data_IF_281721818537
#
_entry.id   IF_281721818537
#
_cell.length_a   1.000
_cell.length_b   1.000
_cell.length_c   1.000
_cell.angle_alpha   90.00
_cell.angle_beta   90.00
_cell.angle_gamma   90.00
#
_symmetry.space_group_name_H-M   'P 1'
#
loop_
_entity.id
_entity.type
_entity.pdbx_description
1 polymer ?
#
# COMPACT_ATOMS: atom_id res chain seq x y z
N UNK A 1 23.79 -17.18 2.02
CA UNK A 1 22.59 -16.45 3.60
C UNK A 1 21.95 -17.47 4.41
N UNK A 2 22.59 -17.04 5.73
CA UNK A 2 22.60 -17.29 6.94
C UNK A 2 21.09 -18.27 7.38
N UNK A 3 20.86 -19.56 7.63
CA UNK A 3 19.50 -20.01 8.11
C UNK A 3 18.65 -18.84 8.76
N UNK A 4 19.22 -18.37 9.71
CA UNK A 4 18.85 -17.53 10.96
C UNK A 4 18.06 -16.18 9.92
N UNK A 5 18.62 -15.69 9.41
CA UNK A 5 18.42 -14.46 7.93
C UNK A 5 17.35 -15.07 6.98
N UNK A 6 17.13 -16.23 6.63
CA UNK A 6 16.17 -16.95 5.78
C UNK A 6 15.03 -16.79 6.63
N UNK A 7 14.89 -17.49 7.43
CA UNK A 7 13.40 -17.74 8.47
C UNK A 7 13.14 -16.32 8.60
N UNK A 8 13.74 -15.14 9.25
CA UNK A 8 13.82 -13.97 9.57
C UNK A 8 12.59 -13.38 8.05
N UNK A 9 13.54 -13.23 7.13
CA UNK A 9 12.90 -12.43 5.92
C UNK A 9 11.51 -13.39 5.58
N UNK A 10 11.66 -14.77 5.44
CA UNK A 10 10.42 -15.59 5.69
C UNK A 10 9.30 -14.92 6.51
N UNK A 11 9.18 -14.84 7.67
CA UNK A 11 8.48 -14.47 8.07
C UNK A 11 8.26 -12.60 7.71
N UNK A 12 8.70 -11.94 8.00
CA UNK A 12 8.59 -10.52 7.15
C UNK A 12 8.01 -10.42 5.95
N UNK A 13 8.40 -11.32 4.76
CA UNK A 13 7.53 -11.50 3.18
C UNK A 13 6.70 -11.55 3.38
N UNK A 14 6.35 -12.90 4.53
CA UNK A 14 4.17 -13.35 5.09
C UNK A 14 3.47 -12.45 5.17
N UNK A 15 3.84 -11.12 5.72
CA UNK A 15 2.90 -10.03 6.10
C UNK A 15 3.53 -8.81 4.66
N UNK A 16 4.31 -9.17 4.29
CA UNK A 16 4.66 -8.00 3.14
C UNK A 16 3.95 -8.36 1.64
N UNK A 17 3.73 -9.56 1.53
CA UNK A 17 2.81 -10.06 0.57
C UNK A 17 1.40 -9.74 0.39
N UNK A 18 0.97 -9.23 1.56
CA UNK A 18 -0.45 -8.99 1.31
C UNK A 18 -0.80 -7.39 1.05
N UNK A 19 0.58 -6.51 0.74
CA UNK A 19 0.13 -5.41 0.97
C UNK A 19 1.32 -4.55 0.16
N UNK A 20 2.16 -5.55 -0.17
CA UNK A 20 2.64 -5.23 -1.32
C UNK A 20 2.15 -4.22 -2.51
N UNK A 21 1.52 -5.31 -3.26
CA UNK A 21 0.66 -4.29 -4.69
C UNK A 21 -0.24 -2.98 -3.90
N UNK A 22 -0.52 -2.69 -2.89
CA UNK A 22 -0.90 -1.23 -2.32
C UNK A 22 0.49 -0.27 -2.50
N UNK A 23 1.39 -0.82 -1.89
CA UNK A 23 2.50 0.46 -2.37
C UNK A 23 2.52 0.57 -3.71
N UNK A 24 3.11 -0.41 -4.40
CA UNK A 24 2.89 -0.15 -5.58
C UNK A 24 2.55 0.51 -6.36
N UNK A 25 1.03 0.16 -6.24
CA UNK A 25 0.34 1.17 -6.89
C UNK A 25 0.61 2.56 -6.59
N UNK A 26 0.43 2.96 -5.32
CA UNK A 26 0.92 4.64 -4.83
C UNK A 26 1.91 4.97 -5.23
N UNK A 27 2.82 4.18 -5.25
CA UNK A 27 4.58 4.72 -5.61
C UNK A 27 4.48 4.99 -7.22
N UNK A 28 3.58 4.02 -7.67
CA UNK A 28 3.95 3.85 -9.26
C UNK A 28 2.86 4.85 -9.89
N UNK A 29 1.32 4.48 -9.63
CA UNK A 29 0.72 5.06 -10.06
C UNK A 29 -0.14 6.50 -9.60
N UNK A 30 0.04 6.53 -8.05
CA UNK A 30 -0.18 7.32 -7.74
C UNK A 30 0.44 8.34 -7.37
N UNK A 31 1.50 8.38 -8.07
CA UNK A 31 3.50 9.10 -7.77
C UNK A 31 3.35 9.46 -6.24
N UNK A 32 3.27 8.64 -4.93
CA UNK A 32 3.40 8.97 -3.73
C UNK A 32 4.65 9.25 -3.39
N UNK A 33 4.88 10.21 -2.76
CA UNK A 33 6.31 11.09 -2.47
C UNK A 33 6.04 11.71 -1.66
N UNK A 34 6.46 11.05 -0.48
CA UNK A 34 6.75 11.83 1.34
C UNK A 34 8.05 12.86 1.12
N UNK A 35 7.77 14.03 1.29
CA UNK A 35 9.23 15.05 1.74
C UNK A 35 8.39 16.13 1.94
N UNK A 36 8.21 16.47 3.10
CA UNK A 36 7.27 17.23 3.97
C UNK A 36 8.24 17.33 5.33
N UNK A 37 7.20 18.85 5.43
CA UNK A 37 8.28 19.37 6.48
C UNK A 37 7.07 19.54 7.82
N UNK A 38 7.63 18.48 9.07
CA UNK A 38 5.94 18.26 10.09
C UNK A 38 5.51 16.94 9.82
N UNK A 39 5.60 16.57 10.87
CA UNK A 39 4.88 15.05 10.57
C UNK A 39 3.47 14.88 10.79
N UNK A 40 2.79 15.74 11.19
CA UNK A 40 1.52 16.02 10.63
C UNK A 40 0.91 16.30 9.31
N UNK A 41 2.03 16.94 8.29
CA UNK A 41 1.71 17.20 6.91
C UNK A 41 2.26 15.88 6.49
N UNK A 42 3.01 15.00 6.64
CA UNK A 42 3.16 13.48 6.39
C UNK A 42 2.46 12.72 6.53
N UNK A 43 1.60 12.28 7.71
CA UNK A 43 0.41 11.21 7.88
C UNK A 43 -0.49 11.90 7.64
N UNK A 44 -0.99 13.23 6.52
CA UNK A 44 -2.45 13.58 5.66
C UNK A 44 -1.59 13.08 4.78
N UNK A 45 -0.68 13.64 4.00
CA UNK A 45 -0.33 13.00 2.84
C UNK A 45 -0.11 11.48 2.30
N UNK A 46 0.46 10.78 3.63
CA UNK A 46 -0.03 9.10 3.77
C UNK A 46 -1.63 8.81 3.68
N UNK A 47 -2.19 9.75 4.64
CA UNK A 47 -3.32 9.00 4.81
C UNK A 47 -4.83 9.27 3.84
N UNK A 48 -3.89 10.66 3.05
CA UNK A 48 -5.07 10.76 1.79
C UNK A 48 -4.52 9.71 0.69
N UNK A 49 -3.37 9.38 0.32
CA UNK A 49 -3.33 8.27 -0.70
C UNK A 49 -3.49 6.86 0.13
N UNK A 50 -3.49 6.36 0.95
CA UNK A 50 -4.55 5.42 1.43
C UNK A 50 -5.63 5.38 1.41
N UNK A 51 -6.65 6.77 1.57
CA UNK A 51 -8.01 7.10 0.81
C UNK A 51 -8.42 6.93 -0.24
N UNK A 52 -7.66 7.33 -0.74
CA UNK A 52 -8.13 7.40 -2.54
C UNK A 52 -7.71 6.00 -2.87
N UNK A 53 -6.63 5.32 -2.71
CA UNK A 53 -6.49 4.60 -2.83
C UNK A 53 -7.41 2.75 -2.30
N UNK A 54 -8.02 3.39 -1.23
CA UNK A 54 -9.01 1.98 -0.88
C UNK A 54 -9.88 2.55 -1.55
N UNK A 55 -11.13 3.39 -1.73
CA UNK A 55 -11.92 4.04 -2.45
C UNK A 55 -12.19 3.81 -3.94
N UNK A 56 -10.92 3.97 -4.37
CA UNK A 56 -10.63 3.29 -6.02
C UNK A 56 -10.81 1.84 -5.94
N UNK A 57 -10.20 1.24 -4.67
CA UNK A 57 -10.30 -0.07 -4.62
C UNK A 57 -12.03 -1.00 -4.63
N UNK A 58 -12.72 0.29 -3.92
CA UNK A 58 -14.03 0.03 -3.12
C UNK A 58 -14.77 -0.16 -4.68
N UNK A 59 -14.78 1.20 -5.34
CA UNK A 59 -15.95 0.98 -6.84
C UNK A 59 -15.30 0.17 -7.77
N UNK A 60 -14.40 -0.38 -7.58
CA UNK A 60 -13.94 -1.49 -8.51
C UNK A 60 -14.69 -2.91 -8.07
N UNK A 61 -14.93 -3.17 -6.88
CA UNK A 61 -15.18 -4.37 -6.28
C UNK A 61 -16.58 -4.74 -6.56
N UNK A 62 -17.08 -2.88 -6.09
CA UNK A 62 -18.96 -2.88 -6.69
C UNK A 62 -18.97 -3.35 -8.23
N UNK A 63 -18.23 -2.55 -8.69
CA UNK A 63 -18.27 -2.42 -10.34
C UNK A 63 -18.71 -4.06 -10.88
N UNK A 64 -17.72 -5.05 -9.71
CA UNK A 64 -17.77 -6.41 -10.69
C UNK A 64 -18.64 -7.12 -10.14
N UNK A 65 -19.41 -6.46 -8.97
CA UNK A 65 -21.00 -7.63 -8.42
C UNK A 65 -21.81 -6.78 -9.25
N UNK A 66 -22.22 -5.86 -9.96
CA UNK A 66 -23.28 -5.42 -10.48
C UNK A 66 -23.31 -6.53 -11.77
N UNK A 67 -24.53 -6.41 -11.81
CA UNK A 67 -25.20 -7.36 -13.24
C UNK A 67 -24.76 -6.46 -14.29
N UNK A 68 -24.32 -7.22 -15.45
CA UNK A 68 -24.17 -6.60 -16.82
C UNK A 68 -24.64 -5.73 -17.32
#
# INVERSE_FOLDING_TARGET
>A
MSEAMSRANGRRSKTRAFVEHVFAQQKSRMGLFVRTIGIARARTKIGMANLAYNLTRFVWHQGRTAPA
#
